data_IF_142949909248
#
_entry.id   IF_142949909248
#
_cell.length_a   1.000
_cell.length_b   1.000
_cell.length_c   1.000
_cell.angle_alpha   90.00
_cell.angle_beta   90.00
_cell.angle_gamma   90.00
#
_symmetry.space_group_name_H-M   'P 1'
#
loop_
_entity.id
_entity.type
_entity.pdbx_description
1 polymer ?
#
# COMPACT_ATOMS: atom_id res chain seq x y z
N UNK A 1 -14.93 -22.52 15.80
CA UNK A 1 -15.45 -20.77 15.37
C UNK A 1 -14.60 -20.72 14.43
N UNK A 2 -14.18 -20.66 13.30
CA UNK A 2 -13.95 -19.90 12.10
C UNK A 2 -13.71 -18.39 12.43
N UNK A 3 -12.69 -17.91 12.72
CA UNK A 3 -11.99 -15.92 13.04
C UNK A 3 -12.21 -15.91 11.37
N UNK A 4 -12.89 -15.65 10.66
CA UNK A 4 -12.93 -15.16 9.22
C UNK A 4 -11.80 -13.86 9.42
N UNK A 5 -10.70 -14.35 8.53
CA UNK A 5 -9.95 -12.63 8.76
C UNK A 5 -10.21 -12.10 7.46
N UNK A 6 -11.31 -10.80 8.32
CA UNK A 6 -11.57 -9.83 7.34
C UNK A 6 -10.44 -9.21 7.16
N UNK A 7 -10.14 -8.61 5.99
CA UNK A 7 -9.03 -7.76 5.43
C UNK A 7 -9.68 -6.65 5.57
N UNK A 8 -8.80 -5.80 6.80
CA UNK A 8 -9.08 -4.39 6.97
C UNK A 8 -8.82 -3.56 5.84
N UNK A 9 -9.99 -3.51 5.51
CA UNK A 9 -9.62 -1.96 4.33
C UNK A 9 -9.16 -0.98 5.02
N UNK A 10 -8.19 -0.22 4.46
CA UNK A 10 -7.83 0.88 5.39
C UNK A 10 -9.03 1.82 5.31
N UNK A 11 -9.37 2.31 6.88
CA UNK A 11 -9.94 3.22 5.95
C UNK A 11 -9.99 4.71 5.03
N UNK A 12 -11.04 5.08 5.02
CA UNK A 12 -10.41 6.77 4.49
C UNK A 12 -10.03 7.44 5.15
N UNK A 13 -8.53 7.88 5.25
CA UNK A 13 -8.27 8.53 6.12
C UNK A 13 -8.47 10.23 5.67
N UNK A 14 -8.85 11.02 5.75
CA UNK A 14 -9.02 12.60 4.79
C UNK A 14 -7.34 12.91 4.55
N UNK A 15 -7.40 13.67 3.74
CA UNK A 15 -6.05 14.32 2.94
C UNK A 15 -5.68 15.06 3.75
N UNK A 16 -4.94 14.88 4.57
CA UNK A 16 -3.86 15.79 4.99
C UNK A 16 -2.98 16.92 4.48
N UNK A 17 -2.59 17.84 4.28
CA UNK A 17 -2.00 18.38 3.05
C UNK A 17 -0.18 17.67 3.14
N UNK A 18 -0.19 16.47 3.47
CA UNK A 18 1.35 16.09 3.69
C UNK A 18 1.53 15.06 2.82
N UNK A 19 0.95 15.07 1.18
CA UNK A 19 1.15 14.61 0.06
C UNK A 19 0.74 12.77 0.32
N UNK A 20 0.01 12.45 0.95
CA UNK A 20 0.18 10.72 1.07
C UNK A 20 -1.02 10.66 -0.27
N UNK A 21 -0.70 9.42 -0.94
CA UNK A 21 -1.02 8.92 -1.99
C UNK A 21 -1.91 7.39 -1.73
N UNK A 22 -2.66 7.13 -2.30
CA UNK A 22 -2.50 5.86 -2.76
C UNK A 22 -2.29 5.21 -3.73
N UNK A 23 -1.58 3.96 -3.37
CA UNK A 23 -0.85 2.90 -4.26
C UNK A 23 -1.69 1.28 -3.81
N UNK A 24 -1.29 0.52 -5.29
CA UNK A 24 -1.71 -0.89 -5.14
C UNK A 24 -0.38 -1.38 -5.13
N UNK A 25 -0.49 -2.63 -4.03
CA UNK A 25 0.95 -3.81 -3.96
C UNK A 25 0.53 -4.16 -5.44
N UNK A 26 1.85 -4.56 -6.36
CA UNK A 26 1.88 -5.84 -7.35
C UNK A 26 2.59 -7.16 -6.91
N UNK A 27 1.88 -7.97 -7.59
CA UNK A 27 2.34 -9.42 -7.99
C UNK A 27 3.79 -9.74 -7.58
N UNK A 28 4.80 -8.67 -8.10
CA UNK A 28 6.35 -8.65 -8.01
C UNK A 28 6.80 -8.12 -6.69
N UNK A 29 5.72 -7.75 -6.03
CA UNK A 29 6.56 -7.16 -4.15
C UNK A 29 6.55 -8.29 -3.78
N UNK A 30 7.90 -7.94 -2.71
CA UNK A 30 8.28 -8.52 -1.67
C UNK A 30 7.08 -8.75 -0.60
N UNK A 31 7.12 -9.44 0.30
CA UNK A 31 6.25 -9.74 1.55
C UNK A 31 6.07 -8.33 2.04
N UNK A 32 7.31 -7.46 1.81
CA UNK A 32 7.51 -6.13 2.56
C UNK A 32 7.51 -5.06 1.51
N UNK A 33 6.64 -3.73 1.53
CA UNK A 33 6.84 -2.96 0.81
C UNK A 33 6.80 -1.43 1.81
N UNK A 34 7.90 -0.57 2.14
CA UNK A 34 8.38 0.38 2.73
C UNK A 34 7.80 -0.21 4.18
N UNK A 35 8.55 -0.92 4.64
CA UNK A 35 8.41 -1.52 6.15
C UNK A 35 7.56 -2.06 6.43
N UNK A 36 6.36 -2.22 5.89
CA UNK A 36 5.03 -3.15 5.78
C UNK A 36 4.50 -4.21 5.49
N UNK A 37 4.07 -5.10 6.01
CA UNK A 37 4.02 -6.62 5.92
C UNK A 37 2.70 -6.04 4.38
N UNK A 38 2.80 -6.85 3.43
CA UNK A 38 1.94 -6.83 2.61
C UNK A 38 1.52 -8.06 1.53
N UNK A 39 0.25 -7.96 0.88
CA UNK A 39 -0.08 -9.12 -0.41
C UNK A 39 -0.21 -8.43 -1.48
N UNK A 40 0.14 -8.97 -2.55
CA UNK A 40 -0.60 -8.41 -4.34
C UNK A 40 -2.03 -8.59 -4.18
N UNK A 41 -1.77 -6.87 -4.75
CA UNK A 41 -3.41 -6.13 -4.31
C UNK A 41 -3.75 -5.31 -3.25
N UNK A 42 -3.01 -5.60 -2.49
CA UNK A 42 -2.89 -4.73 -1.08
C UNK A 42 -2.84 -2.99 -1.40
N UNK A 43 -4.08 -2.00 -0.69
CA UNK A 43 -3.52 -0.65 -0.96
C UNK A 43 -2.78 -0.03 0.32
N UNK A 44 -2.03 0.69 0.16
CA UNK A 44 -0.48 1.34 0.86
C UNK A 44 -0.90 2.68 0.45
N UNK A 45 -1.68 3.89 1.52
CA UNK A 45 -1.43 5.16 2.04
C UNK A 45 0.86 5.39 2.15
N UNK A 46 0.95 5.86 0.87
CA UNK A 46 2.23 6.47 1.17
C UNK A 46 2.39 7.68 0.81
N UNK A 47 3.53 8.40 1.46
CA UNK A 47 4.04 9.49 1.10
C UNK A 47 5.08 9.65 -0.47
N UNK A 48 5.00 10.72 -1.20
CA UNK A 48 5.85 10.43 -2.28
C UNK A 48 6.88 9.86 -1.79
N UNK A 49 8.09 10.42 -0.66
CA UNK A 49 9.25 9.58 -0.13
C UNK A 49 9.19 8.09 0.03
N UNK A 50 8.07 7.82 1.09
CA UNK A 50 8.14 6.19 0.93
C UNK A 50 8.14 5.59 -0.61
N UNK A 51 7.06 6.13 -1.25
CA UNK A 51 6.39 5.11 -2.24
C UNK A 51 7.72 5.23 -3.56
N UNK A 52 8.33 6.05 -3.50
CA UNK A 52 9.57 6.51 -4.56
C UNK A 52 10.59 5.10 -4.98
N UNK A 53 10.93 4.88 -3.61
CA UNK A 53 11.63 3.41 -3.81
C UNK A 53 10.95 2.25 -4.82
N UNK A 54 9.94 1.98 -4.18
CA UNK A 54 8.73 0.61 -4.57
C UNK A 54 8.26 1.16 -6.17
N UNK A 55 8.29 2.62 -6.08
CA UNK A 55 7.48 2.75 -7.79
C UNK A 55 8.70 1.93 -8.71
N UNK A 56 9.78 3.04 -8.42
CA UNK A 56 11.01 2.31 -9.41
C UNK A 56 11.28 0.29 -9.31
N UNK A 57 11.37 -0.24 -8.21
CA UNK A 57 11.38 -1.17 -7.91
C UNK A 57 9.94 -2.01 -8.42
N UNK A 58 8.94 -1.31 -8.89
CA UNK A 58 7.36 -2.18 -9.58
C UNK A 58 7.38 -2.32 -8.28
N UNK A 59 7.25 -2.74 -7.54
CA UNK A 59 6.36 -3.35 -5.93
C UNK A 59 5.04 -2.67 -6.28
N UNK A 60 4.69 -1.57 -6.56
CA UNK A 60 3.98 -0.50 -6.23
C UNK A 60 3.07 -0.17 -7.69
N UNK A 61 2.28 0.47 -7.63
CA UNK A 61 1.93 1.15 -8.85
C UNK A 61 0.75 2.58 -8.20
N UNK A 62 0.27 3.41 -8.65
CA UNK A 62 -0.35 4.76 -7.80
C UNK A 62 -2.01 3.67 -8.57
N UNK A 63 -2.94 4.14 -7.56
CA UNK A 63 -3.81 3.82 -7.62
C UNK A 63 -4.92 4.69 -8.00
N UNK A 64 -4.55 5.25 -9.05
CA UNK A 64 -5.46 6.14 -10.25
C UNK A 64 -6.56 5.70 -10.68
#
# INVERSE_FOLDING_TARGET
MTRKSEPVAPAPVSPDPGGVADYIVTDTAPPRVAGRRVAAGDILQLTEDQARSELIALHIRPAV
#
